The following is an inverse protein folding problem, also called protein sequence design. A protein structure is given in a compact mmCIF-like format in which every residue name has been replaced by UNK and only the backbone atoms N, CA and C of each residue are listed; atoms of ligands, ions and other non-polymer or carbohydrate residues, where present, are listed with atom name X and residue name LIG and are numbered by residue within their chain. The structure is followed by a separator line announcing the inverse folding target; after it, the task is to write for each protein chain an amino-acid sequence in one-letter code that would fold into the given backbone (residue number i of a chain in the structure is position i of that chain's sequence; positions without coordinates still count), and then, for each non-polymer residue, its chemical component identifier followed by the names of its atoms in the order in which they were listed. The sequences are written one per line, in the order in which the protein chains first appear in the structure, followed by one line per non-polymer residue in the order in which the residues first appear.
data_IF_613121509214
#
_entry.id   IF_613121509214
#
_cell.length_a   1.000
_cell.length_b   1.000
_cell.length_c   1.000
_cell.angle_alpha   90.00
_cell.angle_beta   90.00
_cell.angle_gamma   90.00
#
_symmetry.space_group_name_H-M   'P 1'
#
loop_
_entity.id
_entity.type
_entity.pdbx_description
1 polymer ?
#
# COMPACT_ATOMS: atom_id res chain seq x y z
N UNK A 1 -11.16 -16.34 -7.07
CA UNK A 1 -10.18 -15.69 -8.38
C UNK A 1 -8.80 -15.65 -8.34
N UNK A 2 -8.18 -16.60 -8.83
CA UNK A 2 -7.01 -16.73 -9.26
C UNK A 2 -5.99 -15.46 -9.71
N UNK A 3 -5.85 -14.54 -8.99
CA UNK A 3 -5.37 -13.05 -9.07
C UNK A 3 -3.33 -13.51 -9.54
N UNK A 4 -3.40 -14.40 -10.28
CA UNK A 4 -2.06 -14.67 -10.35
C UNK A 4 -1.34 -14.47 -11.89
N UNK A 5 -2.33 -14.05 -13.07
CA UNK A 5 -1.87 -12.86 -14.03
C UNK A 5 -2.16 -11.90 -14.46
N UNK A 6 -2.68 -10.76 -13.63
CA UNK A 6 -3.16 -9.96 -13.83
C UNK A 6 -2.30 -8.73 -14.24
N UNK A 7 -2.17 -8.13 -15.66
CA UNK A 7 -1.44 -6.89 -16.05
C UNK A 7 -1.61 -5.90 -14.98
N UNK A 8 -0.50 -4.46 -15.13
CA UNK A 8 -0.26 -3.56 -14.52
C UNK A 8 -1.73 -2.45 -14.50
N UNK A 9 -2.38 -2.54 -15.63
CA UNK A 9 -3.48 -2.04 -15.76
C UNK A 9 -4.50 -2.14 -15.15
N UNK A 10 -4.70 -3.93 -15.17
CA UNK A 10 -5.68 -4.61 -14.45
C UNK A 10 -5.36 -4.02 -13.29
N UNK A 11 -4.31 -4.59 -12.63
CA UNK A 11 -4.01 -4.39 -10.87
C UNK A 11 -4.43 -3.04 -11.07
N UNK A 12 -4.37 -2.04 -11.47
CA UNK A 12 -4.26 -0.41 -11.44
C UNK A 12 -5.76 -0.47 -10.76
N UNK A 13 -7.01 -0.73 -11.85
CA UNK A 13 -8.26 -1.04 -12.03
C UNK A 13 -8.61 -1.44 -10.60
N UNK A 14 -8.06 -2.80 -9.98
CA UNK A 14 -8.95 -3.37 -9.35
C UNK A 14 -8.35 -2.54 -7.78
N UNK A 15 -7.73 -1.98 -7.74
CA UNK A 15 -6.80 -1.23 -6.46
C UNK A 15 -7.93 -0.13 -6.49
N UNK A 16 -8.20 1.01 -8.14
CA UNK A 16 -9.40 1.76 -7.51
C UNK A 16 -10.49 1.29 -7.27
N UNK A 17 -11.10 0.34 -7.87
CA UNK A 17 -12.09 0.16 -6.91
C UNK A 17 -12.27 -0.25 -5.94
N UNK A 18 -11.60 -1.04 -5.18
CA UNK A 18 -11.30 -1.56 -3.80
C UNK A 18 -10.92 -0.12 -2.76
N UNK A 19 -10.09 0.65 -3.68
CA UNK A 19 -10.04 1.60 -2.35
C UNK A 19 -9.93 3.26 -2.57
N UNK A 20 -10.49 3.18 -3.83
CA UNK A 20 -11.36 4.36 -4.45
C UNK A 20 -9.82 5.43 -5.43
N UNK A 21 -10.39 6.37 -6.00
CA UNK A 21 -9.65 6.74 -6.86
C UNK A 21 -8.35 8.16 -6.66
N UNK A 22 -8.33 8.32 -5.18
CA UNK A 22 -7.10 9.45 -4.49
C UNK A 22 -6.24 8.50 -3.95
N UNK A 23 -5.10 9.32 -3.88
CA UNK A 23 -3.91 8.59 -3.67
C UNK A 23 -3.77 8.41 -2.14
N UNK A 24 -3.63 7.31 -2.08
CA UNK A 24 -3.69 7.21 -0.24
C UNK A 24 -2.70 7.58 0.76
N UNK A 25 -1.58 8.34 0.04
CA UNK A 25 -0.56 9.20 0.79
C UNK A 25 -0.77 11.07 0.94
N UNK A 26 -1.86 11.41 0.02
CA UNK A 26 -1.48 12.83 -0.41
C UNK A 26 -3.64 13.14 -0.56
N UNK A 27 -4.20 12.44 -0.94
CA UNK A 27 -5.56 12.33 -0.78
C UNK A 27 -6.16 13.08 -2.40
N UNK A 28 -5.02 13.45 -3.32
CA UNK A 28 -4.74 13.72 -4.45
C UNK A 28 -6.19 12.98 -5.77
N UNK A 29 -6.79 13.57 -5.99
CA UNK A 29 -7.80 12.68 -7.36
C UNK A 29 -6.93 12.29 -8.36
N UNK A 30 -6.93 10.91 -8.72
CA UNK A 30 -5.92 10.24 -9.44
C UNK A 30 -6.72 9.90 -11.01
N UNK A 31 -7.91 10.45 -11.14
CA UNK A 31 -8.80 10.33 -12.22
C UNK A 31 -8.17 11.44 -13.59
N UNK A 32 -7.90 12.31 -12.50
CA UNK A 32 -7.26 13.91 -14.10
C UNK A 32 -5.76 13.65 -14.10
N UNK A 33 -5.08 14.75 -14.28
CA UNK A 33 -3.89 14.61 -14.68
C UNK A 33 -2.94 13.69 -13.56
N UNK A 34 -2.82 13.33 -12.53
CA UNK A 34 -2.24 12.69 -11.58
C UNK A 34 -2.22 11.20 -12.03
N UNK A 35 -1.49 10.80 -12.57
CA UNK A 35 -1.24 9.53 -13.43
C UNK A 35 -1.04 8.63 -12.37
N UNK A 36 -1.79 7.64 -11.96
CA UNK A 36 -2.10 6.44 -10.67
C UNK A 36 -0.49 6.04 -11.05
N UNK A 37 0.18 5.45 -9.76
CA UNK A 37 1.13 4.42 -9.56
C UNK A 37 1.10 3.54 -8.34
N UNK A 38 1.27 2.34 -8.77
CA UNK A 38 1.11 1.26 -7.69
C UNK A 38 2.08 1.47 -6.59
N UNK A 39 2.03 1.47 -5.33
CA UNK A 39 2.91 1.29 -4.11
C UNK A 39 2.40 -0.23 -3.50
N UNK A 40 3.79 -0.42 -2.92
CA UNK A 40 3.88 -1.85 -1.77
C UNK A 40 4.11 -1.66 -0.87
N UNK A 41 2.67 -1.82 0.39
CA UNK A 41 3.37 -1.19 1.77
C UNK A 41 4.32 -1.46 2.23
N UNK A 42 4.81 -2.80 2.23
CA UNK A 42 6.06 -3.43 2.60
C UNK A 42 6.61 -4.02 1.39
N UNK A 43 8.10 -3.02 1.26
CA UNK A 43 9.06 -2.65 0.18
C UNK A 43 9.51 -4.31 0.23
N UNK A 44 9.81 -4.47 -1.58
CA UNK A 44 10.68 -5.44 -1.80
C UNK A 44 11.72 -5.69 -0.85
N UNK A 45 12.37 -4.69 -0.53
CA UNK A 45 13.95 -5.21 0.32
C UNK A 45 13.36 -5.39 1.71
N UNK A 46 12.15 -5.32 1.99
CA UNK A 46 11.71 -6.11 3.36
C UNK A 46 11.13 -7.30 3.32
N UNK A 47 11.16 -8.16 2.17
CA UNK A 47 10.34 -8.98 1.78
C UNK A 47 9.01 -9.15 1.62
N UNK A 48 8.47 -7.86 0.97
CA UNK A 48 7.15 -7.95 1.12
C UNK A 48 6.69 -8.17 -0.97
N UNK A 49 5.02 -9.10 -0.68
CA UNK A 49 5.24 -9.89 -2.21
C UNK A 49 4.51 -8.92 -2.84
N UNK A 50 4.97 -9.29 -4.37
CA UNK A 50 4.15 -8.43 -5.90
C UNK A 50 2.52 -8.61 -5.79
N UNK A 51 1.68 -8.92 -5.12
CA UNK A 51 0.55 -9.36 -4.71
C UNK A 51 -0.18 -8.10 -4.22
N UNK A 52 -1.43 -8.14 -4.99
CA UNK A 52 -2.57 -7.30 -5.14
C UNK A 52 -2.77 -6.68 -3.36
N UNK A 53 -2.60 -7.96 -2.65
CA UNK A 53 -2.94 -7.53 -1.34
C UNK A 53 -1.83 -6.50 -0.28
N UNK A 54 -0.82 -6.53 -0.94
CA UNK A 54 0.17 -5.62 -0.67
C UNK A 54 -0.06 -4.32 -1.39
N UNK A 55 -0.78 -4.19 -2.74
CA UNK A 55 -0.64 -2.85 -3.05
C UNK A 55 -1.62 -1.65 -2.84
N UNK A 56 -1.16 -0.63 -3.18
CA UNK A 56 -2.10 0.72 -3.28
C UNK A 56 -1.84 1.63 -3.84
N UNK A 57 -3.31 2.30 -4.45
CA UNK A 57 -3.35 4.02 -5.44
C UNK A 57 -2.04 4.61 -4.66
N UNK A 58 -1.11 5.34 -5.75
CA UNK A 58 -0.02 6.83 -5.30
C UNK A 58 -0.29 7.03 -6.53
N UNK A 59 0.15 8.33 -6.49
CA UNK A 59 0.76 9.34 -7.51
C UNK A 59 2.08 9.56 -7.60
N UNK A 60 2.68 9.64 -8.38
CA UNK A 60 4.12 9.10 -8.80
C UNK A 60 5.12 10.05 -7.80
N UNK A 61 4.46 11.32 -6.89
CA UNK A 61 5.19 12.19 -6.24
C UNK A 61 5.08 11.71 -5.07
N UNK A 62 4.26 11.03 -4.69
CA UNK A 62 4.37 10.20 -3.33
C UNK A 62 4.92 9.11 -3.20
N UNK A 63 4.93 8.06 -4.27
CA UNK A 63 5.19 7.33 -4.51
C UNK A 63 6.57 7.16 -4.68
N UNK A 64 7.18 7.97 -5.96
CA UNK A 64 8.79 8.35 -5.47
C UNK A 64 9.66 9.31 -3.94
N UNK A 65 8.63 9.86 -3.46
CA UNK A 65 9.45 10.26 -2.20
C UNK A 65 9.34 9.11 -1.24
N UNK A 66 8.56 7.89 -0.64
CA UNK A 66 8.02 7.34 0.09
C UNK A 66 9.41 6.64 -0.04
N UNK A 67 9.96 6.07 -0.94
CA UNK A 67 11.39 4.80 -1.23
C UNK A 67 11.58 3.77 -0.27
N UNK A 68 11.58 3.40 0.57
CA UNK A 68 11.84 2.61 1.21
C UNK A 68 11.24 2.66 3.24
N UNK A 69 10.92 3.63 3.52
CA UNK A 69 9.93 4.02 4.22
C UNK A 69 9.08 3.23 4.56
N UNK A 70 8.79 2.79 5.83
CA UNK A 70 7.59 2.12 6.24
C UNK A 70 6.28 2.92 6.29
N UNK A 71 5.19 2.27 5.94
CA UNK A 71 3.89 2.44 5.63
C UNK A 71 3.59 3.98 6.88
N UNK A 72 4.04 3.45 8.27
CA UNK A 72 3.79 4.12 9.33
C UNK A 72 4.57 5.63 9.59
N UNK A 73 5.66 5.16 8.79
CA UNK A 73 6.93 6.38 8.85
C UNK A 73 6.00 7.64 7.92
N UNK A 74 6.11 7.00 6.97
CA UNK A 74 4.95 7.81 5.71
C UNK A 74 4.26 8.72 5.76
N UNK A 75 3.29 7.69 6.69
CA UNK A 75 2.05 7.92 6.71
C UNK A 75 2.26 9.81 8.22
N UNK A 76 3.55 9.27 9.04
CA UNK A 76 3.77 10.92 10.07
C UNK A 76 4.27 11.88 9.21
N UNK A 77 5.22 11.76 8.01
CA UNK A 77 5.83 12.47 6.98
C UNK A 77 4.60 13.25 6.12
N UNK A 78 3.44 12.41 5.56
CA UNK A 78 2.52 12.98 5.09
C UNK A 78 1.56 13.90 5.61
N UNK A 79 1.18 13.54 7.26
CA UNK A 79 0.71 14.69 7.97
C UNK A 79 1.94 15.82 8.38
N UNK A 80 2.89 15.63 8.91
CA UNK A 80 3.93 16.71 8.96
C UNK A 80 3.78 17.93 8.14
N UNK A 81 4.07 17.26 6.50
CA UNK A 81 3.54 17.89 5.36
C UNK A 81 2.44 18.84 5.03
N UNK A 82 1.61 18.48 6.12
CA UNK A 82 -0.38 18.81 6.27
C UNK A 82 -1.03 17.61 5.06
N UNK A 83 -0.76 17.13 4.79
CA UNK A 83 -1.15 16.25 3.67
C UNK A 83 -2.15 15.41 4.73
N UNK A 84 -3.22 15.12 4.15
CA UNK A 84 -4.50 13.73 4.42
C UNK A 84 -4.21 12.51 4.38
N UNK A 85 -2.82 11.94 4.49
CA UNK A 85 -2.89 10.31 4.03
C UNK A 85 -4.27 9.87 4.41
N UNK A 86 -5.02 8.72 3.85
CA UNK A 86 -5.34 7.76 4.18
C UNK A 86 -5.38 6.55 4.98
N UNK A 87 -4.61 6.70 6.51
CA UNK A 87 -4.21 5.86 7.56
C UNK A 87 -5.26 4.51 7.35
N UNK A 88 -6.30 4.64 7.34
CA UNK A 88 -7.05 3.37 7.27
C UNK A 88 -7.34 2.63 6.31
N UNK A 89 -7.13 3.23 5.26
CA UNK A 89 -6.46 2.50 3.89
C UNK A 89 -5.42 1.51 4.18
N UNK A 90 -4.84 2.20 4.84
CA UNK A 90 -3.54 1.74 5.18
C UNK A 90 -3.48 0.39 5.45
N UNK A 91 -4.32 0.88 7.00
CA UNK A 91 -4.29 -0.61 8.12
C UNK A 91 -4.82 -1.43 7.38
N UNK A 92 -6.62 -1.13 6.63
CA UNK A 92 -7.02 -2.37 6.04
C UNK A 92 -6.60 -3.10 5.27
N UNK A 93 -5.62 -2.82 3.98
CA UNK A 93 -4.70 -3.30 3.17
C UNK A 93 -3.71 -3.67 3.58
N UNK A 94 -3.08 -3.57 4.89
CA UNK A 94 -2.10 -4.56 5.50
C UNK A 94 -2.54 -5.73 6.51
N UNK A 95 -3.90 -5.45 6.96
CA UNK A 95 -4.46 -6.76 7.52
C UNK A 95 -4.69 -7.54 6.46
N UNK A 96 -5.23 -7.39 5.34
CA UNK A 96 -5.83 -8.23 4.16
C UNK A 96 -4.41 -9.05 3.99
N UNK A 97 -3.63 -8.52 3.69
CA UNK A 97 -2.10 -8.41 3.15
C UNK A 97 -1.58 -9.91 4.75
N UNK A 98 -2.29 -9.61 5.56
CA UNK A 98 -1.53 -11.06 6.77
C UNK A 98 -2.44 -11.74 6.59
N UNK A 99 -3.84 -11.92 6.34
CA UNK A 99 -4.54 -13.24 6.12
C UNK A 99 -4.17 -13.86 4.91
N UNK A 100 -3.78 -13.17 3.30
CA UNK A 100 -3.32 -13.32 2.41
C UNK A 100 -1.68 -14.41 3.01
N UNK A 101 -0.90 -13.86 3.52
CA UNK A 101 0.26 -14.38 4.15
C UNK A 101 -0.02 -15.49 4.97
N UNK A 102 -0.93 -15.72 5.42
CA UNK A 102 -1.30 -17.20 6.64
C UNK A 102 -1.89 -18.04 6.05
N UNK A 103 -3.07 -17.93 4.54
CA UNK A 103 -3.55 -18.54 4.02
C UNK A 103 -2.98 -19.14 3.18
N UNK A 104 -1.58 -18.10 2.21
CA UNK A 104 -1.06 -19.06 1.30
C UNK A 104 0.47 -19.24 1.49
N UNK A 105 0.88 -19.51 3.05
CA UNK A 105 1.84 -19.68 3.93
C UNK A 105 3.10 -19.11 3.00
N UNK A 106 4.33 -18.96 3.51
CA UNK A 106 5.63 -18.47 3.02
C UNK A 106 5.76 -17.27 3.35
N UNK A 107 6.36 -16.24 2.90
CA UNK A 107 6.90 -14.83 3.42
C UNK A 107 7.44 -14.57 5.34
N UNK A 108 7.85 -15.25 5.49
CA UNK A 108 8.46 -15.11 7.07
C UNK A 108 8.87 -13.94 7.18
N UNK A 109 9.76 -13.23 6.20
CA UNK A 109 10.25 -11.66 6.94
C UNK A 109 9.19 -10.75 6.63
N UNK A 110 8.67 -10.65 5.36
CA UNK A 110 7.03 -10.04 5.54
C UNK A 110 6.08 -9.97 6.71
N UNK A 111 6.10 -10.86 6.84
CA UNK A 111 5.27 -11.50 8.22
C UNK A 111 5.59 -10.70 9.51
N UNK A 112 7.05 -10.80 9.76
CA UNK A 112 7.49 -10.14 11.11
C UNK A 112 7.42 -8.38 10.63
N UNK A 113 7.92 -7.74 9.40
CA UNK A 113 7.84 -6.47 9.46
C UNK A 113 5.73 -6.19 9.24
N UNK A 114 5.33 -6.82 8.92
CA UNK A 114 3.62 -6.42 8.95
C UNK A 114 3.73 -6.08 10.22
N UNK A 115 3.48 -7.14 11.41
CA UNK A 115 3.24 -7.12 12.52
C UNK A 115 3.82 -6.07 12.96
N UNK A 116 5.01 -5.68 13.34
CA UNK A 116 5.57 -4.56 13.38
C UNK A 116 4.96 -3.25 13.18
N UNK A 117 4.19 -3.13 11.76
CA UNK A 117 4.11 -2.28 11.08
C UNK A 117 2.37 -2.12 11.57
N UNK A 118 1.09 -2.79 11.83
CA UNK A 118 0.18 -3.30 12.39
C UNK A 118 0.04 -2.20 13.74
N UNK A 119 1.29 -3.03 14.11
CA UNK A 119 1.17 -2.47 16.13
C UNK A 119 1.33 -0.91 16.62
N UNK A 120 2.53 -0.25 15.03
CA UNK A 120 2.57 1.32 15.45
C UNK A 120 1.11 2.02 14.62
N UNK A 121 0.43 1.19 13.73
CA UNK A 121 -0.78 1.92 13.36
C UNK A 121 -1.75 1.78 14.45
N UNK A 122 -1.94 0.93 15.21
CA UNK A 122 -2.91 0.66 16.07
C UNK A 122 -2.76 1.26 17.29
N UNK A 123 -1.55 2.18 17.44
CA UNK A 123 -1.27 2.70 18.57
C UNK A 123 -1.22 4.81 18.36
#
# INVERSE_FOLDING_TARGET
MNNRNLGRADRMTVVLERDGTHCTWCGQDLTGLAVPTTDHLIPKVKGGPAWLENEVAACRRCNGQRGHLSPAEWLTECRGRGWHPDAERVRRVLASLREAIEERGGQRRARQYLASQLRRLNC
#
